data_IF_350299022955
#
_entry.id   IF_350299022955
#
_cell.length_a   1.000
_cell.length_b   1.000
_cell.length_c   1.000
_cell.angle_alpha   90.00
_cell.angle_beta   90.00
_cell.angle_gamma   90.00
#
_symmetry.space_group_name_H-M   'P 1'
#
loop_
_entity.id
_entity.type
_entity.pdbx_description
1 polymer ?
#
# COMPACT_ATOMS: atom_id res chain seq x y z
N UNK A 1 9.87 -0.34 13.76
CA UNK A 1 8.85 0.40 13.64
C UNK A 1 8.30 0.83 11.41
N UNK A 2 9.50 1.62 11.35
CA UNK A 2 9.76 1.70 9.97
C UNK A 2 10.22 0.67 8.84
N UNK A 3 11.03 -0.14 9.28
CA UNK A 3 12.00 -1.52 8.93
C UNK A 3 10.44 -2.46 8.88
N UNK A 4 9.71 -2.66 9.73
CA UNK A 4 8.32 -3.37 9.83
C UNK A 4 7.59 -3.21 9.18
N UNK A 5 7.22 -1.92 9.25
CA UNK A 5 6.03 -1.35 8.29
C UNK A 5 6.70 -1.89 5.84
N UNK A 6 7.87 -1.61 6.26
CA UNK A 6 8.32 -1.55 4.80
C UNK A 6 8.06 -3.22 4.94
N UNK A 7 8.41 -4.46 5.66
CA UNK A 7 9.09 -5.84 5.68
C UNK A 7 7.61 -6.31 5.35
N UNK A 8 6.64 -5.72 5.92
CA UNK A 8 4.65 -5.86 5.39
C UNK A 8 4.60 -5.55 3.95
N UNK A 9 5.16 -4.09 3.40
CA UNK A 9 5.03 -3.98 2.31
C UNK A 9 5.38 -4.56 0.94
N UNK A 10 6.85 -5.09 1.57
CA UNK A 10 7.57 -6.21 0.46
C UNK A 10 7.10 -7.52 0.54
N UNK A 11 6.31 -7.86 1.44
CA UNK A 11 5.57 -9.12 1.41
C UNK A 11 4.47 -9.53 0.98
N UNK A 12 3.86 -7.81 0.51
CA UNK A 12 2.62 -8.14 0.20
C UNK A 12 2.61 -8.36 -1.70
N UNK A 13 4.09 -7.36 -1.99
CA UNK A 13 4.28 -7.31 -3.48
C UNK A 13 4.23 -8.85 -4.34
N UNK A 14 5.21 -9.71 -3.87
CA UNK A 14 4.57 -11.30 -4.50
C UNK A 14 3.33 -11.62 -4.58
N UNK A 15 2.94 -11.90 -3.00
CA UNK A 15 1.46 -12.47 -3.55
C UNK A 15 0.33 -11.64 -4.07
N UNK A 16 0.69 -10.27 -4.66
CA UNK A 16 -0.04 -9.63 -5.45
C UNK A 16 0.83 -10.19 -7.04
N UNK A 17 1.46 -10.56 -7.12
CA UNK A 17 2.18 -10.59 -8.83
C UNK A 17 1.93 -11.90 -8.72
N UNK A 18 1.67 -13.09 -7.61
CA UNK A 18 1.16 -14.43 -8.22
C UNK A 18 -0.31 -13.98 -8.14
N UNK A 19 -1.20 -13.68 -7.38
CA UNK A 19 -2.68 -13.38 -7.46
C UNK A 19 -3.01 -12.47 -9.01
N UNK A 20 -2.04 -11.90 -9.64
CA UNK A 20 -2.17 -11.43 -10.73
C UNK A 20 -2.54 -12.23 -11.63
N UNK A 21 -1.31 -13.21 -11.59
CA UNK A 21 -1.31 -14.37 -12.67
C UNK A 21 -1.89 -15.53 -12.49
N UNK A 22 -2.78 -15.98 -11.25
CA UNK A 22 -3.69 -16.73 -10.59
C UNK A 22 -5.01 -16.90 -11.53
N UNK A 23 -4.98 -15.33 -11.65
CA UNK A 23 -6.31 -14.90 -12.77
C UNK A 23 -6.37 -14.65 -14.20
N UNK A 24 -4.84 -14.96 -14.49
CA UNK A 24 -4.66 -14.59 -16.15
C UNK A 24 -4.14 -13.73 -16.47
N UNK A 25 -3.84 -12.10 -15.62
CA UNK A 25 -3.51 -10.85 -15.69
C UNK A 25 -1.74 -11.03 -16.03
N UNK A 26 -1.19 -9.75 -16.42
CA UNK A 26 0.31 -9.88 -16.89
C UNK A 26 0.30 -8.81 -15.35
N UNK A 27 1.70 -9.75 -14.91
CA UNK A 27 2.42 -8.58 -14.11
C UNK A 27 3.18 -7.57 -14.21
N UNK A 28 3.69 -6.68 -13.41
CA UNK A 28 4.73 -5.81 -13.74
C UNK A 28 5.90 -6.28 -14.00
N UNK A 29 6.57 -5.51 -15.03
CA UNK A 29 7.87 -6.37 -16.05
C UNK A 29 9.22 -5.90 -16.16
N UNK A 30 9.09 -3.97 -15.52
CA UNK A 30 10.24 -3.14 -15.58
C UNK A 30 10.09 -2.03 -14.80
N UNK A 31 11.15 -1.35 -13.92
CA UNK A 31 10.77 0.20 -13.74
C UNK A 31 10.21 0.51 -14.23
N UNK A 32 10.28 1.19 -15.83
CA UNK A 32 9.64 2.13 -16.61
C UNK A 32 8.06 1.43 -16.54
N UNK A 33 7.49 0.05 -16.07
CA UNK A 33 6.41 -0.26 -16.15
C UNK A 33 5.84 0.67 -14.76
N UNK A 34 6.60 0.09 -14.00
CA UNK A 34 6.13 0.65 -12.37
C UNK A 34 5.77 2.18 -12.44
N UNK A 35 7.17 2.97 -12.61
CA UNK A 35 6.82 3.98 -12.95
C UNK A 35 5.99 5.05 -13.26
N UNK A 36 5.38 4.39 -14.83
CA UNK A 36 4.17 4.58 -15.33
C UNK A 36 2.63 4.65 -14.54
N UNK A 37 2.36 3.53 -13.68
CA UNK A 37 1.29 3.10 -13.54
C UNK A 37 1.17 3.38 -11.77
N UNK A 38 2.66 3.94 -11.07
CA UNK A 38 2.18 4.55 -10.10
C UNK A 38 1.41 5.71 -9.67
N UNK A 39 1.27 5.46 -8.30
CA UNK A 39 -0.46 6.71 -7.79
C UNK A 39 0.50 6.82 -6.53
N UNK A 40 1.17 6.68 -5.78
CA UNK A 40 2.37 7.52 -4.77
C UNK A 40 3.43 8.29 -5.94
N UNK A 41 3.52 9.73 -4.80
CA UNK A 41 4.29 10.61 -5.79
C UNK A 41 5.31 10.51 -4.92
N UNK A 42 6.38 11.19 -5.89
CA UNK A 42 7.81 10.81 -5.86
C UNK A 42 8.46 12.00 -5.04
N UNK A 43 8.67 11.94 -3.91
CA UNK A 43 9.59 13.13 -3.06
C UNK A 43 11.08 13.26 -3.28
N UNK A 44 11.43 14.81 -4.44
CA UNK A 44 12.45 14.36 -4.81
C UNK A 44 13.60 16.38 -3.59
N UNK A 45 12.94 16.42 -3.01
CA UNK A 45 13.52 16.96 -2.09
C UNK A 45 14.63 16.61 -1.61
N UNK A 46 15.35 17.79 -1.42
CA UNK A 46 16.96 17.62 -1.03
C UNK A 46 16.88 16.81 0.81
N UNK A 47 16.02 17.68 1.82
CA UNK A 47 16.02 17.45 2.82
C UNK A 47 14.10 17.19 3.56
N UNK A 48 13.75 16.58 4.12
CA UNK A 48 13.00 16.90 4.73
C UNK A 48 12.59 16.30 5.96
N UNK A 49 12.32 17.19 7.22
CA UNK A 49 12.33 17.00 8.54
C UNK A 49 11.64 16.16 9.06
N UNK A 50 11.61 15.51 10.31
CA UNK A 50 11.44 14.17 10.74
C UNK A 50 9.77 13.91 11.14
N UNK A 51 9.39 15.26 11.78
CA UNK A 51 7.67 15.49 11.38
C UNK A 51 6.78 15.51 9.93
N UNK A 52 7.42 15.87 8.73
CA UNK A 52 7.39 16.33 7.65
C UNK A 52 6.91 14.70 6.45
N UNK A 53 7.93 13.85 7.24
CA UNK A 53 8.29 11.99 6.15
C UNK A 53 7.59 11.82 6.93
N UNK A 54 6.82 11.52 8.48
CA UNK A 54 5.67 10.89 9.13
C UNK A 54 4.42 11.57 8.34
N UNK A 55 4.37 12.55 8.04
CA UNK A 55 3.11 13.39 7.72
C UNK A 55 2.60 12.85 6.51
N UNK A 56 3.82 12.84 5.48
CA UNK A 56 3.59 12.37 4.03
C UNK A 56 3.14 10.85 4.14
N UNK A 57 4.32 10.04 4.92
CA UNK A 57 3.86 8.53 5.08
C UNK A 57 2.76 8.56 5.35
N UNK A 58 2.09 8.73 6.54
CA UNK A 58 0.72 8.98 7.00
C UNK A 58 -0.08 8.72 5.98
N UNK A 59 -0.17 9.89 5.03
CA UNK A 59 -0.94 10.48 4.23
C UNK A 59 -1.14 9.29 2.97
N UNK A 60 0.25 8.47 2.68
CA UNK A 60 0.21 7.53 1.47
C UNK A 60 -0.77 6.56 2.10
N UNK A 61 -0.45 5.80 3.01
CA UNK A 61 -0.64 4.64 3.69
C UNK A 61 -2.03 4.94 3.71
N UNK A 62 -2.88 6.02 4.55
CA UNK A 62 -4.07 6.49 3.89
C UNK A 62 -4.56 6.49 2.66
N UNK A 63 -4.20 6.83 1.89
CA UNK A 63 -4.04 7.06 -0.08
C UNK A 63 -4.51 5.39 -0.32
N UNK A 64 -3.50 4.48 0.43
CA UNK A 64 -2.93 3.10 0.14
C UNK A 64 -4.81 2.69 0.43
N UNK A 65 -5.17 2.70 1.37
CA UNK A 65 -5.89 1.41 2.45
C UNK A 65 -7.43 2.23 1.19
N UNK A 66 -7.78 3.46 0.98
CA UNK A 66 -9.08 3.48 0.34
C UNK A 66 -8.51 3.07 -1.03
N UNK A 67 -7.33 2.55 -1.90
CA UNK A 67 -7.35 2.39 -3.21
C UNK A 67 -7.50 0.79 -2.61
N UNK A 68 -7.43 0.19 -1.58
CA UNK A 68 -7.39 -1.59 -0.85
C UNK A 68 -8.81 -1.79 -1.24
N UNK A 69 -9.77 -0.67 -0.31
CA UNK A 69 -11.05 -0.61 -0.35
C UNK A 69 -11.72 -0.82 -1.80
N UNK A 70 -11.58 0.06 -2.82
CA UNK A 70 -11.55 0.31 -3.88
C UNK A 70 -11.66 -0.81 -4.94
N UNK A 71 -10.49 -1.48 -4.46
CA UNK A 71 -10.10 -3.51 -5.43
C UNK A 71 -11.06 -4.55 -4.30
N UNK A 72 -11.35 -4.04 -3.29
CA UNK A 72 -12.12 -4.97 -2.57
C UNK A 72 -13.69 -4.88 -2.88
N UNK A 73 -14.05 -3.90 -3.44
CA UNK A 73 -15.78 -3.31 -4.42
C UNK A 73 -15.26 -4.13 -5.55
N UNK A 74 -14.13 -4.56 -6.09
CA UNK A 74 -14.11 -5.18 -7.92
C UNK A 74 -14.05 -6.32 -7.39
N UNK A 75 -13.67 -6.93 -6.11
CA UNK A 75 -13.64 -8.47 -5.89
C UNK A 75 -15.05 -8.86 -5.55
N UNK A 76 -15.87 -8.06 -4.90
CA UNK A 76 -16.92 -8.22 -4.43
C UNK A 76 -17.86 -8.34 -5.67
N UNK A 77 -18.16 -7.34 -6.80
CA UNK A 77 -18.64 -7.19 -7.75
C UNK A 77 -18.48 -8.72 -8.40
N UNK A 78 -17.47 -8.94 -8.43
CA UNK A 78 -16.90 -10.41 -9.51
C UNK A 78 -16.78 -11.43 -8.28
N UNK A 79 -16.98 -11.53 -7.51
CA UNK A 79 -16.92 -12.93 -6.40
C UNK A 79 -15.61 -13.20 -6.60
N UNK A 80 -14.76 -12.57 -6.68
CA UNK A 80 -13.26 -13.58 -6.34
C UNK A 80 -12.93 -13.16 -4.33
N UNK A 81 -13.51 -14.11 -3.89
CA UNK A 81 -13.35 -14.61 -2.80
C UNK A 81 -11.50 -14.52 -2.22
N UNK A 82 -10.83 -15.45 -3.04
CA UNK A 82 -9.63 -15.11 -3.04
C UNK A 82 -8.98 -14.02 -2.87
N UNK A 83 -8.85 -12.92 -3.59
CA UNK A 83 -8.41 -11.82 -4.11
C UNK A 83 -8.78 -10.76 -2.63
N UNK A 84 -9.85 -11.02 -2.64
CA UNK A 84 -10.92 -10.34 -1.65
C UNK A 84 -10.58 -10.54 0.01
N UNK A 85 -10.06 -11.96 0.47
CA UNK A 85 -9.58 -12.26 1.93
C UNK A 85 -7.93 -11.55 1.95
N UNK A 86 -7.39 -11.53 0.72
CA UNK A 86 -5.91 -10.84 1.27
C UNK A 86 -6.08 -9.30 0.69
N UNK A 87 -7.19 -8.73 0.19
CA UNK A 87 -6.98 -7.38 0.62
C UNK A 87 -7.38 -7.09 2.33
N UNK A 88 -8.34 -7.68 2.22
CA UNK A 88 -8.74 -7.78 4.08
C UNK A 88 -7.90 -7.43 4.83
N UNK A 89 -7.06 -7.89 4.87
CA UNK A 89 -5.52 -8.16 5.82
C UNK A 89 -4.96 -7.23 5.30
N UNK A 90 -4.20 -7.13 4.19
CA UNK A 90 -3.85 -5.85 3.98
C UNK A 90 -4.18 -4.26 4.16
N UNK A 91 -5.60 -4.48 3.63
CA UNK A 91 -6.39 -3.13 4.33
C UNK A 91 -6.28 -3.18 6.27
N UNK A 92 -6.27 -3.98 6.72
CA UNK A 92 -6.02 -3.77 8.31
C UNK A 92 -4.56 -3.24 8.47
N UNK A 93 -3.31 -3.90 7.82
CA UNK A 93 -1.88 -3.73 7.84
C UNK A 93 -2.01 -2.73 7.69
N UNK A 94 -2.66 -1.89 6.70
CA UNK A 94 -2.56 -0.07 6.17
C UNK A 94 -3.05 0.67 7.29
N UNK A 95 -4.08 0.08 8.17
CA UNK A 95 -4.51 1.29 8.83
C UNK A 95 -3.99 1.32 10.12
N UNK A 96 -3.34 -0.31 10.47
CA UNK A 96 -2.22 -0.17 11.78
C UNK A 96 -1.47 0.54 11.56
N UNK A 97 -0.52 0.96 10.17
CA UNK A 97 0.71 1.70 9.89
C UNK A 97 0.45 3.12 9.95
N UNK A 98 -0.89 3.73 9.50
CA UNK A 98 -2.02 4.70 9.46
C UNK A 98 -1.78 5.08 11.38
N UNK A 99 -2.19 4.18 11.62
CA UNK A 99 -2.48 4.54 13.36
C UNK A 99 -1.05 4.82 14.02
N UNK A 100 -0.22 3.92 13.97
CA UNK A 100 1.34 4.35 14.63
C UNK A 100 2.13 5.68 14.16
N UNK A 101 1.63 5.82 12.86
CA UNK A 101 2.40 7.63 12.20
C UNK A 101 1.94 8.30 12.84
N UNK A 102 0.54 8.24 12.84
CA UNK A 102 -0.51 9.18 13.87
C UNK A 102 -0.13 9.84 14.94
N UNK A 103 0.12 8.62 15.91
CA UNK A 103 0.05 8.20 17.28
C UNK A 103 1.75 9.01 17.20
N UNK A 104 2.81 8.42 16.52
CA UNK A 104 4.09 8.99 16.22
C UNK A 104 4.17 10.75 16.00
N UNK A 105 3.40 11.25 15.28
CA UNK A 105 3.09 12.62 14.79
C UNK A 105 2.44 13.48 15.71
N UNK A 106 1.78 12.60 17.07
CA UNK A 106 1.37 14.02 17.96
C UNK A 106 2.19 14.41 18.70
N UNK A 107 2.18 15.84 18.62
CA UNK A 107 2.64 16.44 19.44
C UNK A 107 2.60 16.94 21.12
N UNK A 108 2.82 16.62 22.26
CA UNK A 108 2.10 16.80 23.64
C UNK A 108 1.36 18.38 23.69
#
# INVERSE_FOLDING_TARGET
LLDEQASQLFAMTDAIAERVRKVGGSTLRSIGHIARLQRVSDNDAEFVDAPDMLAELREDNQRMAARLRQALGVCDEHRDIATASLIEVWIDETEQRTWYLFELSRRG
#
